data_IF_660870644217
#
_entry.id   IF_660870644217
#
_cell.length_a   1.000
_cell.length_b   1.000
_cell.length_c   1.000
_cell.angle_alpha   90.00
_cell.angle_beta   90.00
_cell.angle_gamma   90.00
#
_symmetry.space_group_name_H-M   'P 1'
#
loop_
_entity.id
_entity.type
_entity.pdbx_description
1 polymer ?
#
# COMPACT_ATOMS: atom_id res chain seq x y z
N UNK A 1 2.57 7.88 21.18
CA UNK A 1 3.07 7.11 20.91
C UNK A 1 3.30 7.04 19.40
N UNK A 2 4.06 7.80 18.97
CA UNK A 2 4.52 7.90 17.24
C UNK A 2 4.42 6.81 16.42
N UNK A 3 4.89 5.40 17.05
CA UNK A 3 4.45 4.34 16.54
C UNK A 3 3.51 3.71 16.22
N UNK A 4 2.47 3.83 17.29
CA UNK A 4 1.21 3.52 17.23
C UNK A 4 0.71 3.56 15.97
N UNK A 5 0.75 5.06 15.52
CA UNK A 5 0.22 5.89 14.52
C UNK A 5 0.72 5.54 12.92
N UNK A 6 2.22 5.12 13.26
CA UNK A 6 2.82 4.04 11.76
C UNK A 6 2.52 3.18 11.78
N UNK A 7 2.11 2.43 12.87
CA UNK A 7 1.52 1.08 12.47
C UNK A 7 0.28 0.88 12.13
N UNK A 8 -0.42 1.97 11.96
CA UNK A 8 -1.60 1.71 12.06
C UNK A 8 -2.23 1.99 10.44
N UNK A 9 -1.02 3.35 9.80
CA UNK A 9 -0.90 3.51 8.30
C UNK A 9 -0.72 2.31 7.91
N UNK A 10 0.62 1.59 8.19
CA UNK A 10 0.84 0.29 7.68
C UNK A 10 0.12 -0.86 7.59
N UNK A 11 -0.82 -0.83 8.46
CA UNK A 11 -1.68 -1.82 8.68
C UNK A 11 -2.88 -1.15 7.39
N UNK A 12 -3.13 -0.10 7.34
CA UNK A 12 -4.42 0.34 6.35
C UNK A 12 -3.81 0.32 5.19
N UNK A 13 -2.79 0.70 4.77
CA UNK A 13 -1.99 0.88 3.31
C UNK A 13 -2.43 -1.38 3.07
N UNK A 14 -1.83 -2.06 3.77
CA UNK A 14 -2.12 -3.45 3.35
C UNK A 14 -3.02 -3.67 3.46
N UNK A 15 -4.19 -3.27 4.28
CA UNK A 15 -5.78 -4.00 4.10
C UNK A 15 -6.13 -3.37 2.88
N UNK A 16 -5.87 -2.03 2.00
CA UNK A 16 -6.18 -1.72 0.99
C UNK A 16 -6.02 -2.59 0.13
N UNK A 17 -4.74 -3.25 0.01
CA UNK A 17 -4.81 -4.22 -1.36
C UNK A 17 -4.93 -5.10 -1.22
N UNK A 18 -5.19 -5.64 0.36
CA UNK A 18 -5.79 -7.01 0.41
C UNK A 18 -7.71 -6.87 -0.03
N UNK A 19 -7.98 -6.04 0.60
CA UNK A 19 -9.41 -6.35 0.26
C UNK A 19 -9.70 -5.84 -1.52
N UNK A 20 -8.51 -4.70 -2.00
CA UNK A 20 -8.90 -4.72 -3.37
C UNK A 20 -9.12 -5.91 -4.31
N UNK A 21 -9.73 -5.94 -5.03
CA UNK A 21 -9.78 -6.96 -6.03
C UNK A 21 -9.01 -6.57 -7.58
N UNK A 22 -7.77 -6.50 -7.14
CA UNK A 22 -6.70 -6.13 -8.17
C UNK A 22 -5.65 -5.40 -7.98
N UNK A 23 -4.67 -5.03 -8.68
CA UNK A 23 -3.36 -4.31 -8.42
C UNK A 23 -3.86 -2.41 -8.13
N UNK A 24 -3.14 -2.06 -7.34
CA UNK A 24 -3.49 -0.38 -7.47
C UNK A 24 -2.30 -0.01 -7.40
N UNK A 25 -2.51 1.35 -8.00
CA UNK A 25 -0.82 1.78 -7.96
C UNK A 25 -0.93 2.81 -6.13
N UNK A 26 -0.05 3.16 -6.15
CA UNK A 26 0.67 3.83 -4.64
C UNK A 26 -0.52 5.45 -4.34
N UNK A 27 -1.19 5.76 -5.47
CA UNK A 27 -1.97 7.27 -5.76
C UNK A 27 -3.02 6.78 -5.35
N UNK A 28 -3.86 5.36 -6.11
CA UNK A 28 -4.81 5.06 -5.58
C UNK A 28 -5.07 4.48 -4.15
N UNK A 29 -4.18 4.02 -3.38
CA UNK A 29 -3.81 3.76 -1.77
C UNK A 29 -3.90 4.99 -1.52
N UNK A 30 -3.17 6.00 -1.89
CA UNK A 30 -3.41 7.27 -1.23
C UNK A 30 -4.43 7.58 -1.11
N UNK A 31 -5.38 7.78 -2.10
CA UNK A 31 -6.93 8.54 -2.21
C UNK A 31 -7.53 7.57 -1.14
N UNK A 32 -7.30 6.32 -1.68
CA UNK A 32 -7.98 5.66 -0.66
C UNK A 32 -8.51 6.09 1.17
N UNK A 33 -7.06 6.01 1.64
CA UNK A 33 -6.75 6.43 2.95
C UNK A 33 -6.60 8.24 3.15
N UNK A 34 -7.26 8.94 2.35
CA UNK A 34 -6.94 10.36 2.41
C UNK A 34 -8.44 10.23 3.60
N UNK A 35 -9.44 9.92 3.44
CA UNK A 35 -10.43 10.67 4.49
C UNK A 35 -9.75 9.82 6.11
N UNK A 36 -9.57 8.51 6.43
CA UNK A 36 -9.08 8.70 7.13
C UNK A 36 -7.93 8.76 8.23
N UNK A 37 -6.85 9.13 7.13
CA UNK A 37 -5.32 9.51 7.40
C UNK A 37 -5.10 11.05 6.33
N UNK A 38 -5.47 11.71 7.15
CA UNK A 38 -5.42 13.45 6.48
C UNK A 38 -3.79 13.98 6.18
N UNK A 39 -3.21 13.29 7.33
CA UNK A 39 -1.99 13.79 7.19
C UNK A 39 -0.79 12.85 6.69
N UNK A 40 -1.33 11.87 5.90
CA UNK A 40 -0.59 10.64 5.04
C UNK A 40 -0.19 11.27 4.04
N UNK A 41 1.07 11.04 3.82
CA UNK A 41 1.67 11.13 2.37
C UNK A 41 2.21 10.35 1.74
N UNK A 42 2.26 10.97 0.33
CA UNK A 42 2.01 10.49 -0.44
C UNK A 42 3.52 9.46 -0.80
N UNK A 43 4.40 9.79 -0.33
CA UNK A 43 5.57 9.24 0.22
C UNK A 43 5.78 8.57 1.20
N UNK A 44 5.39 8.38 1.92
CA UNK A 44 5.24 7.59 3.09
C UNK A 44 4.52 6.20 2.44
N UNK A 45 3.37 6.57 1.57
CA UNK A 45 2.66 5.36 0.96
C UNK A 45 3.84 4.69 -0.13
N UNK A 46 4.33 5.25 -0.76
CA UNK A 46 5.60 4.71 -1.17
C UNK A 46 6.67 3.63 -0.54
N UNK A 47 6.90 4.45 0.47
CA UNK A 47 8.00 3.82 1.18
C UNK A 47 7.47 2.80 1.94
N UNK A 48 6.17 2.42 2.21
CA UNK A 48 5.23 1.16 2.78
C UNK A 48 5.40 0.40 1.75
N UNK A 49 4.83 1.00 0.61
CA UNK A 49 4.99 -0.23 -0.44
C UNK A 49 5.93 -0.81 -0.94
N UNK A 50 7.42 -0.12 -0.85
CA UNK A 50 8.37 -1.19 -1.23
C UNK A 50 8.84 -2.00 -0.02
N UNK A 51 8.69 -1.03 1.12
CA UNK A 51 9.22 -2.36 1.87
C UNK A 51 8.18 -3.55 1.99
N UNK A 52 6.79 -3.23 2.13
CA UNK A 52 6.36 -4.85 1.84
C UNK A 52 6.84 -5.50 0.13
N UNK A 53 6.98 -5.17 -0.56
CA UNK A 53 7.36 -5.60 -1.87
C UNK A 53 8.56 -6.15 -1.58
N UNK A 54 9.83 -5.79 -1.12
CA UNK A 54 11.08 -6.47 -0.54
C UNK A 54 10.48 -7.67 0.27
N UNK A 55 9.24 -7.24 0.77
CA UNK A 55 9.64 -8.41 2.65
C UNK A 55 8.79 -9.33 1.74
N UNK A 56 7.77 -9.79 0.58
CA UNK A 56 7.51 -10.33 0.17
C UNK A 56 5.65 -10.51 0.43
N UNK A 57 5.14 -9.38 0.89
CA UNK A 57 3.89 -8.88 1.42
C UNK A 57 3.13 -8.75 0.32
N UNK A 58 3.59 -8.17 -1.02
CA UNK A 58 2.93 -7.35 -2.23
C UNK A 58 3.87 -7.87 -3.05
N UNK A 59 2.75 -7.64 -4.36
CA UNK A 59 3.77 -7.88 -5.66
C UNK A 59 3.77 -6.58 -6.64
N UNK A 60 5.05 -6.26 -6.72
CA UNK A 60 5.42 -4.92 -7.81
C UNK A 60 4.97 -5.30 -9.07
N UNK A 61 4.45 -4.82 -9.57
CA UNK A 61 4.00 -5.17 -11.52
C UNK A 61 4.27 -3.65 -11.84
N UNK A 62 4.99 -3.81 -13.38
CA UNK A 62 4.98 -2.61 -13.77
C UNK A 62 3.68 -3.00 -15.20
N UNK A 63 3.05 -1.71 -15.19
CA UNK A 63 1.70 -2.17 -16.50
C UNK A 63 2.44 -1.49 -17.77
N UNK A 64 1.69 -1.78 -18.51
CA UNK A 64 1.89 -0.79 -20.28
C UNK A 64 1.50 0.65 -20.20
N UNK A 65 0.90 1.21 -19.45
CA UNK A 65 0.85 2.33 -19.17
C UNK A 65 1.59 2.94 -18.47
N UNK A 66 2.77 2.40 -17.90
CA UNK A 66 3.77 2.85 -17.30
C UNK A 66 3.41 3.19 -15.71
N UNK A 67 2.58 2.52 -15.27
CA UNK A 67 1.98 3.05 -14.33
C UNK A 67 2.48 1.69 -13.34
N UNK A 68 3.44 1.65 -11.89
CA UNK A 68 3.30 0.48 -11.28
C UNK A 68 2.75 0.63 -10.20
N UNK A 69 2.06 -1.10 -10.49
CA UNK A 69 0.95 -1.11 -9.55
C UNK A 69 1.90 -2.01 -8.07
N UNK A 70 0.48 -2.38 -6.91
CA UNK A 70 0.63 -2.99 -6.14
C UNK A 70 -0.20 -3.86 -5.99
N UNK A 71 -0.27 -5.63 -5.59
CA UNK A 71 -1.03 -6.48 -5.52
C UNK A 71 -0.40 -7.19 -3.79
N UNK A 72 -1.49 -7.20 -2.89
CA UNK A 72 -1.61 -7.99 -2.17
C UNK A 72 -0.98 -9.36 -2.34
N UNK A 73 0.14 -10.50 -1.59
CA UNK A 73 0.00 -11.79 -1.93
C UNK A 73 -0.53 -12.40 -0.79
N UNK A 74 -1.36 -13.25 -1.45
CA UNK A 74 -2.61 -13.52 -1.20
C UNK A 74 -2.02 -15.21 -0.43
N UNK A 75 -0.88 -15.24 1.16
CA UNK A 75 -0.07 -16.70 1.18
C UNK A 75 -1.11 -16.84 2.03
N UNK A 76 -2.10 -17.99 2.14
CA UNK A 76 -2.77 -19.14 2.86
C UNK A 76 -1.76 -20.47 2.75
N UNK A 77 -0.35 -20.25 4.01
CA UNK A 77 0.27 -21.31 3.87
C UNK A 77 -1.04 -22.88 4.18
#
# INVERSE_FOLDING_TARGET
>A
MAELKHTRQRAAILQVLSEGEGPRSAEEVFSALHDEFPNLALSTVYRNLERFSQEGLVRKESFNDGVIRYTATQEHG
#
